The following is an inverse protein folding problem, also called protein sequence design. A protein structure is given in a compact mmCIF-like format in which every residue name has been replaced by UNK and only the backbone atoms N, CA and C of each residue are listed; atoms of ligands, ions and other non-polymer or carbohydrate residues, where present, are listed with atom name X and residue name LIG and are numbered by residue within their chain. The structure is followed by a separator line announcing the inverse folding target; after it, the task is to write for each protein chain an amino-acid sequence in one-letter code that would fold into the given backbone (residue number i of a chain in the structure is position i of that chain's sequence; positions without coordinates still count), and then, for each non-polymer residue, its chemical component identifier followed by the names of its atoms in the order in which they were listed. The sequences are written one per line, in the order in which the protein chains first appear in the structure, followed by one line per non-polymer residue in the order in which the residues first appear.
data_IF_275338926090
#
_entry.id   IF_275338926090
#
_cell.length_a   1.000
_cell.length_b   1.000
_cell.length_c   1.000
_cell.angle_alpha   90.00
_cell.angle_beta   90.00
_cell.angle_gamma   90.00
#
_symmetry.space_group_name_H-M   'P 1'
#
loop_
_entity.id
_entity.type
_entity.pdbx_description
1 polymer ?
#
# COMPACT_ATOMS: atom_id res chain seq x y z
N UNK A 1 19.44 -12.09 9.18
CA UNK A 1 20.32 -11.94 10.47
C UNK A 1 20.37 -10.68 10.65
N UNK A 2 20.81 -9.96 10.09
CA UNK A 2 21.18 -8.65 10.39
C UNK A 2 20.70 -7.99 11.30
N UNK A 3 19.42 -7.79 11.66
CA UNK A 3 18.26 -7.30 13.05
C UNK A 3 18.42 -8.47 13.28
N UNK A 4 19.09 -9.36 13.49
CA UNK A 4 18.75 -10.75 14.76
C UNK A 4 17.60 -10.71 14.84
N UNK A 5 16.56 -10.89 14.40
CA UNK A 5 14.91 -11.15 14.34
C UNK A 5 14.95 -12.75 14.12
N UNK A 6 13.56 -13.02 14.61
CA UNK A 6 12.90 -14.76 14.21
C UNK A 6 11.97 -14.80 12.55
N UNK A 7 12.57 -15.73 12.00
CA UNK A 7 11.36 -15.79 10.91
C UNK A 7 11.40 -17.22 10.65
N UNK A 8 9.99 -17.27 9.56
CA UNK A 8 9.33 -18.77 9.39
C UNK A 8 9.15 -18.29 8.03
N UNK A 9 9.30 -19.70 6.75
CA UNK A 9 8.72 -19.43 5.54
C UNK A 9 7.50 -20.42 5.92
N UNK A 10 6.49 -19.54 5.29
CA UNK A 10 4.84 -20.12 5.51
C UNK A 10 4.47 -19.85 3.83
N UNK A 11 3.97 -21.11 3.00
CA UNK A 11 3.67 -21.43 2.32
C UNK A 11 2.13 -21.11 2.06
N UNK A 12 1.37 -20.08 1.22
CA UNK A 12 0.48 -19.80 1.09
C UNK A 12 -0.25 -20.33 -0.40
N UNK A 13 0.90 -21.50 -1.13
CA UNK A 13 0.05 -22.37 -2.25
C UNK A 13 -1.50 -22.98 -1.73
N UNK A 14 -1.68 -24.06 -0.99
CA UNK A 14 -2.13 -24.44 -0.78
C UNK A 14 -4.11 -24.13 -0.07
N UNK A 15 -3.68 -22.90 0.03
CA UNK A 15 -4.58 -22.40 0.91
C UNK A 15 -5.33 -21.15 -0.71
N UNK A 16 -4.35 -20.76 -1.34
CA UNK A 16 -4.66 -20.11 -2.76
C UNK A 16 -5.46 -20.89 -3.56
N UNK A 17 -4.59 -22.26 -3.88
CA UNK A 17 -5.12 -23.74 -4.64
C UNK A 17 -6.76 -24.04 -4.16
N UNK A 18 -7.12 -24.29 -2.95
CA UNK A 18 -8.46 -24.22 -2.36
C UNK A 18 -9.08 -23.43 -2.36
N UNK A 19 -9.17 -22.04 -2.48
CA UNK A 19 -9.67 -20.67 -2.84
C UNK A 19 -10.19 -21.21 -4.40
N UNK A 20 -9.35 -21.26 -4.88
CA UNK A 20 -9.39 -20.99 -6.01
C UNK A 20 -10.63 -21.87 -6.90
N UNK A 21 -10.50 -23.18 -6.22
CA UNK A 21 -10.90 -24.86 -6.94
C UNK A 21 -12.58 -24.37 -5.82
N UNK A 22 -12.80 -23.93 -5.15
CA UNK A 22 -14.28 -23.88 -4.41
C UNK A 22 -14.76 -22.72 -5.22
N UNK A 23 -14.05 -21.84 -5.73
CA UNK A 23 -14.93 -20.70 -6.36
C UNK A 23 -14.80 -21.26 -8.00
N UNK A 24 -14.17 -22.10 -8.54
CA UNK A 24 -14.27 -22.45 -10.08
C UNK A 24 -15.49 -22.72 -10.86
N UNK A 25 -16.25 -23.18 -10.28
CA UNK A 25 -17.87 -23.18 -10.72
C UNK A 25 -18.68 -21.80 -10.76
N UNK A 26 -17.94 -20.65 -9.98
CA UNK A 26 -18.61 -19.50 -9.88
C UNK A 26 -17.68 -18.86 -11.30
N UNK A 27 -16.32 -19.06 -11.25
CA UNK A 27 -15.58 -18.14 -12.22
C UNK A 27 -15.36 -19.24 -13.32
N UNK A 28 -16.70 -19.96 -13.99
CA UNK A 28 -16.02 -20.57 -14.88
C UNK A 28 -16.90 -19.20 -16.08
N UNK A 29 -15.70 -19.16 -17.32
CA UNK A 29 -15.71 -18.82 -18.16
C UNK A 29 -15.42 -17.01 -17.97
N UNK A 30 -15.11 -16.60 -16.91
CA UNK A 30 -14.67 -15.62 -16.54
C UNK A 30 -12.92 -15.51 -16.75
N UNK A 31 -12.57 -14.39 -17.01
CA UNK A 31 -10.71 -14.17 -17.45
C UNK A 31 -10.02 -13.98 -15.93
N UNK A 32 -9.17 -14.37 -15.82
CA UNK A 32 -8.30 -13.91 -14.94
C UNK A 32 -7.72 -12.11 -14.57
N UNK A 33 -8.13 -11.70 -13.53
CA UNK A 33 -7.98 -10.79 -12.94
C UNK A 33 -7.31 -9.73 -11.58
N UNK A 34 -7.72 -9.08 -11.08
CA UNK A 34 -7.13 -8.75 -9.78
C UNK A 34 -7.92 -9.50 -8.77
N UNK A 35 -8.33 -10.11 -8.97
CA UNK A 35 -9.25 -11.05 -7.52
C UNK A 35 -8.21 -12.48 -7.29
N UNK A 36 -7.48 -12.48 -8.23
CA UNK A 36 -6.59 -13.67 -7.81
C UNK A 36 -5.53 -13.34 -7.46
N UNK A 37 -4.94 -12.49 -7.17
CA UNK A 37 -3.65 -11.50 -6.78
C UNK A 37 -4.46 -11.14 -5.78
N UNK A 38 -5.56 -10.33 -5.12
CA UNK A 38 -6.37 -10.23 -3.80
C UNK A 38 -6.29 -11.56 -3.58
N UNK A 39 -6.89 -12.67 -3.72
CA UNK A 39 -6.72 -14.08 -3.26
C UNK A 39 -5.44 -14.27 -2.42
N UNK A 40 -4.80 -13.98 -3.09
CA UNK A 40 -2.96 -14.66 -2.07
C UNK A 40 -2.73 -13.59 -1.28
N UNK A 41 -2.94 -11.91 -1.55
CA UNK A 41 -3.17 -11.23 -0.09
C UNK A 41 -4.07 -11.76 0.86
N UNK A 42 -5.35 -11.72 0.84
CA UNK A 42 -5.89 -12.07 1.85
C UNK A 42 -5.04 -13.63 2.48
N UNK A 43 -5.12 -14.46 1.58
CA UNK A 43 -4.58 -15.93 2.15
C UNK A 43 -3.55 -15.47 2.91
N UNK A 44 -2.44 -14.68 2.66
CA UNK A 44 -1.39 -14.29 3.61
C UNK A 44 -2.10 -13.20 4.71
N UNK A 45 -2.90 -12.77 4.84
CA UNK A 45 -3.63 -11.90 6.15
C UNK A 45 -4.50 -12.76 7.18
N UNK A 46 -4.92 -13.61 6.36
CA UNK A 46 -5.44 -14.97 7.33
C UNK A 46 -4.66 -16.06 8.06
N UNK A 47 -3.31 -15.79 7.50
CA UNK A 47 -2.39 -16.62 7.97
C UNK A 47 -1.47 -16.28 9.10
N UNK A 48 -1.67 -14.63 8.65
CA UNK A 48 -0.58 -13.83 9.97
C UNK A 48 -1.62 -13.08 10.78
N UNK A 49 -2.76 -13.02 10.68
CA UNK A 49 -3.76 -13.22 11.40
C UNK A 49 -3.95 -14.20 12.48
N UNK A 50 -3.99 -15.55 11.96
CA UNK A 50 -3.87 -16.50 13.14
C UNK A 50 -2.81 -16.62 14.02
N UNK A 51 -2.05 -16.19 13.09
CA UNK A 51 -0.56 -16.34 14.13
C UNK A 51 -0.53 -15.61 15.11
N UNK A 52 -1.49 -14.54 15.10
CA UNK A 52 -1.48 -12.78 16.07
C UNK A 52 -2.49 -13.40 16.83
N UNK A 53 -3.08 -13.69 16.50
CA UNK A 53 -4.00 -14.35 17.43
C UNK A 53 -3.96 -15.59 18.35
N UNK A 54 -3.29 -16.65 17.76
CA UNK A 54 -2.91 -17.65 18.72
C UNK A 54 -1.46 -17.72 19.71
N UNK A 55 -0.72 -16.56 19.23
CA UNK A 55 0.53 -16.22 20.06
C UNK A 55 0.30 -14.92 20.99
N UNK A 56 -0.73 -14.41 20.95
CA UNK A 56 -1.24 -13.00 21.30
C UNK A 56 -0.08 -11.67 21.16
N UNK A 57 0.39 -11.95 19.70
CA UNK A 57 1.42 -10.50 19.34
C UNK A 57 0.89 -10.14 18.60
N UNK A 58 0.84 -9.32 18.55
CA UNK A 58 0.80 -7.89 17.58
C UNK A 58 1.27 -7.56 16.18
N UNK A 59 0.66 -8.05 15.08
CA UNK A 59 0.75 -7.77 13.42
C UNK A 59 0.83 -6.25 13.15
N UNK A 60 2.19 -5.89 13.01
CA UNK A 60 2.41 -4.94 12.51
C UNK A 60 1.67 -4.98 10.60
N UNK A 61 1.46 -3.72 10.25
CA UNK A 61 1.23 -3.53 8.32
C UNK A 61 2.02 -2.99 8.06
N UNK A 62 2.73 -3.03 7.27
CA UNK A 62 3.59 -2.10 6.20
C UNK A 62 3.49 -0.90 5.38
N UNK A 63 2.30 -1.31 4.59
CA UNK A 63 1.53 0.21 3.63
C UNK A 63 2.43 1.35 4.23
N UNK A 64 2.69 2.06 3.12
CA UNK A 64 2.84 3.76 3.79
C UNK A 64 2.28 4.38 3.28
N UNK A 65 2.34 5.90 3.25
CA UNK A 65 0.94 7.08 2.87
C UNK A 65 0.38 7.28 1.19
N UNK A 66 2.03 6.83 0.80
CA UNK A 66 1.93 6.86 -0.93
C UNK A 66 0.52 5.38 -1.43
N UNK A 67 0.58 4.34 -1.10
CA UNK A 67 -0.12 3.27 -1.11
C UNK A 67 -1.41 3.43 -0.92
N UNK A 68 -1.27 3.80 0.44
CA UNK A 68 -2.72 4.29 1.27
C UNK A 68 -3.44 5.41 0.22
N UNK A 69 -2.99 6.62 0.08
CA UNK A 69 -3.55 7.35 -0.36
C UNK A 69 -4.04 7.41 -1.99
N UNK A 70 -3.40 6.25 -2.86
CA UNK A 70 -3.75 5.73 -4.39
C UNK A 70 -4.59 4.36 -3.85
N UNK A 71 -4.55 3.49 -2.93
CA UNK A 71 -5.74 2.53 -2.99
C UNK A 71 -4.73 1.28 -3.00
N UNK A 72 -3.63 0.98 -3.56
CA UNK A 72 -2.74 0.38 -4.25
C UNK A 72 -2.41 -0.88 -2.90
N UNK A 73 -3.46 -1.61 -2.03
CA UNK A 73 -3.63 -2.10 -0.94
C UNK A 73 -5.20 -3.03 -1.28
N UNK A 74 -4.89 -3.98 -0.80
CA UNK A 74 -6.19 -4.99 -0.36
C UNK A 74 -6.73 -5.43 0.75
N UNK A 75 -7.91 -4.57 0.96
CA UNK A 75 -8.72 -4.73 1.93
C UNK A 75 -8.83 -6.26 2.50
N UNK A 76 -8.36 -6.50 3.54
CA UNK A 76 -8.73 -7.79 4.36
C UNK A 76 -6.68 -8.54 4.00
N UNK A 77 -6.06 -7.92 3.05
CA UNK A 77 -5.09 -8.85 2.93
C UNK A 77 -3.65 -8.45 3.31
N UNK A 78 -2.79 -7.64 2.96
CA UNK A 78 -2.21 -6.07 3.05
C UNK A 78 -1.71 -5.32 4.24
N UNK A 79 -3.21 -4.69 4.30
CA UNK A 79 -4.34 -3.70 5.28
C UNK A 79 -4.58 -4.62 6.42
N UNK A 80 -4.00 -6.06 6.60
CA UNK A 80 -4.36 -6.55 7.85
C UNK A 80 -3.56 -6.42 9.26
N UNK A 81 -3.62 -5.91 10.02
CA UNK A 81 -2.86 -5.75 11.47
C UNK A 81 -3.64 -4.49 12.53
N UNK A 82 -2.89 -4.53 13.71
CA UNK A 82 -3.24 -3.91 14.60
C UNK A 82 -2.55 -2.71 14.95
N UNK A 83 -1.49 -2.31 14.11
CA UNK A 83 -0.56 -0.90 14.02
C UNK A 83 0.34 -1.00 12.64
N UNK A 84 0.17 0.15 12.49
CA UNK A 84 1.13 0.56 11.03
C UNK A 84 2.10 2.07 11.23
N UNK A 85 3.34 1.15 11.30
CA UNK A 85 4.18 2.31 11.66
C UNK A 85 4.67 3.48 10.82
N UNK A 86 4.17 2.86 9.12
CA UNK A 86 4.70 3.51 8.19
C UNK A 86 3.71 4.60 7.79
N UNK A 87 2.58 4.28 7.84
CA UNK A 87 1.23 4.90 7.21
C UNK A 87 0.97 6.29 7.01
N UNK A 88 1.74 6.98 7.54
CA UNK A 88 1.96 8.44 7.54
C UNK A 88 3.41 8.94 6.92
N UNK A 89 3.80 8.05 6.39
CA UNK A 89 5.56 8.60 5.59
C UNK A 89 5.02 7.81 3.86
N UNK A 90 5.16 9.04 3.41
CA UNK A 90 5.55 8.86 1.83
C UNK A 90 7.02 7.79 1.56
N UNK A 91 6.32 6.91 0.27
CA UNK A 91 7.56 6.08 0.01
C UNK A 91 8.52 6.52 -0.29
N UNK A 92 9.35 7.58 -0.88
CA UNK A 92 10.59 8.31 -0.96
C UNK A 92 10.84 8.66 0.88
N UNK A 93 10.12 8.91 1.19
CA UNK A 93 10.40 8.97 2.76
C UNK A 93 10.60 7.77 3.68
N UNK A 94 10.01 6.64 3.24
CA UNK A 94 10.77 5.20 3.77
C UNK A 94 11.94 4.91 3.37
N UNK A 95 12.27 5.03 1.87
CA UNK A 95 13.60 4.98 1.16
C UNK A 95 14.81 6.34 1.80
N UNK A 96 14.24 7.05 2.03
CA UNK A 96 15.25 7.96 2.73
C UNK A 96 15.45 7.68 4.15
N UNK A 97 14.34 7.43 5.04
CA UNK A 97 14.44 7.14 6.72
C UNK A 97 15.16 5.71 6.32
N UNK A 98 15.42 4.59 5.73
CA UNK A 98 16.34 3.40 5.03
C UNK A 98 17.51 3.55 5.03
N UNK A 99 17.86 4.49 4.20
CA UNK A 99 19.64 5.29 4.00
C UNK A 99 20.14 5.52 4.91
N UNK A 100 19.18 6.17 6.05
CA UNK A 100 19.84 7.47 7.02
C UNK A 100 19.76 6.42 7.80
N UNK A 101 19.04 5.19 8.24
CA UNK A 101 19.26 4.04 9.07
C UNK A 101 20.79 3.76 8.90
N UNK A 102 20.86 3.03 7.66
CA UNK A 102 22.10 2.67 7.29
C UNK A 102 23.57 3.32 7.67
N UNK A 103 23.21 4.61 7.65
CA UNK A 103 24.46 5.45 8.26
C UNK A 103 25.10 5.18 9.24
N UNK A 104 24.11 4.78 10.15
CA UNK A 104 24.20 4.41 11.58
C UNK A 104 25.24 2.92 11.43
N UNK A 105 25.12 2.12 10.77
CA UNK A 105 25.28 0.39 10.95
C UNK A 105 24.62 -0.43 9.39
N UNK A 106 25.10 -0.79 8.85
CA UNK A 106 24.47 -1.42 7.29
C UNK A 106 23.41 -2.62 7.96
N UNK A 107 22.79 -2.63 8.47
CA UNK A 107 21.08 -3.59 8.51
C UNK A 107 20.45 -3.65 7.34
N UNK A 108 20.17 -2.63 6.31
CA UNK A 108 19.01 -3.14 5.38
C UNK A 108 19.71 -3.62 4.31
N UNK A 109 19.84 -4.26 3.35
CA UNK A 109 20.98 -4.60 2.50
C UNK A 109 20.45 -4.01 1.64
N UNK A 110 21.61 -3.41 0.50
CA UNK A 110 21.19 -2.30 -0.44
C UNK A 110 20.70 -3.05 -1.58
N UNK A 111 20.36 -4.06 -1.63
CA UNK A 111 19.42 -5.13 -2.87
C UNK A 111 17.92 -4.79 -2.48
N UNK A 112 17.61 -4.44 -1.26
CA UNK A 112 16.62 -4.53 -0.48
C UNK A 112 15.86 -3.50 -1.08
N UNK A 113 17.02 -1.88 -0.90
CA UNK A 113 16.51 -0.22 -1.24
C UNK A 113 16.30 -0.23 -2.89
N UNK A 114 17.09 -1.07 -3.21
CA UNK A 114 17.50 -0.63 -4.77
C UNK A 114 16.34 -1.55 -5.82
N UNK A 115 15.74 -2.73 -5.01
CA UNK A 115 14.94 -3.22 -5.63
C UNK A 115 13.54 -2.96 -6.17
N UNK A 116 13.37 -2.61 -7.41
CA UNK A 116 11.75 -1.90 -7.81
C UNK A 116 10.77 -2.51 -7.40
N UNK A 117 10.12 -1.85 -6.49
CA UNK A 117 8.95 -2.10 -6.28
C UNK A 117 7.79 -2.78 -6.88
N UNK A 118 7.28 -3.83 -6.13
CA UNK A 118 6.07 -4.77 -6.59
C UNK A 118 5.47 -5.36 -5.40
N UNK A 119 4.37 -5.90 -5.78
CA UNK A 119 3.03 -6.04 -4.81
C UNK A 119 3.48 -7.74 -4.57
N UNK A 120 4.27 -8.62 -5.60
CA UNK A 120 4.59 -9.28 -5.09
C UNK A 120 3.48 -10.86 -5.48
N UNK A 121 2.59 -10.23 -6.32
CA UNK A 121 1.07 -10.77 -6.22
C UNK A 121 1.11 -11.68 -7.99
N UNK A 122 1.56 -11.12 -8.70
CA UNK A 122 1.63 -11.55 -9.99
C UNK A 122 3.23 -11.81 -10.43
N UNK A 123 3.53 -12.25 -11.20
CA UNK A 123 4.99 -12.67 -12.02
C UNK A 123 5.32 -11.53 -13.18
N UNK A 124 6.60 -10.76 -12.86
CA UNK A 124 6.88 -9.85 -13.16
C UNK A 124 5.80 -8.76 -13.58
N UNK A 125 5.26 -8.27 -11.88
CA UNK A 125 4.25 -7.16 -11.98
C UNK A 125 5.44 -5.84 -11.29
N UNK A 126 5.34 -5.14 -11.79
CA UNK A 126 5.98 -4.14 -10.95
C UNK A 126 5.02 -2.67 -11.01
N UNK A 127 4.85 -2.01 -9.54
CA UNK A 127 3.86 -0.79 -8.90
C UNK A 127 4.09 0.52 -10.35
N UNK A 128 5.17 0.14 -11.00
CA UNK A 128 5.41 1.28 -12.24
C UNK A 128 4.32 1.24 -13.68
N UNK A 129 3.87 -0.04 -13.45
CA UNK A 129 2.80 -0.36 -14.51
C UNK A 129 1.42 0.19 -14.08
N UNK A 130 1.57 0.44 -12.89
CA UNK A 130 -0.30 0.92 -12.71
C UNK A 130 0.25 2.45 -11.95
N UNK A 131 0.94 2.56 -11.40
CA UNK A 131 1.53 4.07 -10.48
C UNK A 131 2.61 4.97 -11.82
N UNK A 132 3.02 6.19 -11.94
CA UNK A 132 4.00 6.56 -11.87
C UNK A 132 5.37 6.34 -10.98
N UNK A 133 6.49 6.66 -11.26
CA UNK A 133 7.43 6.78 -10.38
C UNK A 133 7.25 7.55 -8.96
N UNK A 134 7.59 6.54 -7.79
CA UNK A 134 7.00 7.00 -6.70
C UNK A 134 7.84 8.41 -6.61
N UNK A 135 8.53 9.21 -7.01
CA UNK A 135 9.14 10.42 -6.77
C UNK A 135 7.89 11.68 -7.28
N UNK A 136 7.67 11.04 -8.65
CA UNK A 136 6.74 11.88 -9.12
C UNK A 136 4.95 11.75 -8.41
N UNK A 137 4.85 10.39 -7.91
CA UNK A 137 3.71 10.19 -7.53
C UNK A 137 3.99 11.21 -5.98
N UNK A 138 4.66 11.13 -5.03
CA UNK A 138 4.40 11.43 -4.17
C UNK A 138 4.65 13.07 -4.14
N UNK A 139 5.27 14.05 -5.30
CA UNK A 139 5.21 15.07 -5.31
C UNK A 139 4.10 15.60 -5.68
N UNK A 140 3.08 14.88 -6.57
CA UNK A 140 1.62 15.18 -6.52
C UNK A 140 1.01 15.01 -4.80
N UNK A 141 1.21 14.12 -4.40
CA UNK A 141 0.45 13.69 -3.17
C UNK A 141 0.35 14.67 -1.96
N UNK A 142 1.85 14.89 -1.93
CA UNK A 142 2.28 15.89 -1.00
C UNK A 142 1.77 17.43 -1.13
N UNK A 143 1.83 17.51 -2.67
CA UNK A 143 0.82 19.23 -3.11
C UNK A 143 -0.23 19.24 -2.72
N UNK A 144 -1.01 17.65 -3.30
CA UNK A 144 -2.46 17.65 -3.24
C UNK A 144 -3.23 17.73 -1.30
N UNK A 145 -2.21 16.70 -0.85
CA UNK A 145 -2.67 16.32 0.63
C UNK A 145 -2.13 17.04 1.71
N UNK A 146 -0.95 17.53 1.82
CA UNK A 146 -0.31 18.59 2.53
C UNK A 146 -0.12 20.00 2.30
N UNK A 147 -0.36 20.61 1.05
CA UNK A 147 -0.12 22.01 0.73
C UNK A 147 -1.17 22.36 0.03
N UNK A 148 -2.67 21.35 0.24
CA UNK A 148 -3.84 21.69 -0.29
C UNK A 148 -4.42 22.30 -1.80
N UNK A 149 -3.34 22.21 -2.32
CA UNK A 149 -2.86 22.86 -3.63
C UNK A 149 -4.12 22.64 -4.81
N UNK A 150 -4.92 23.23 -5.43
CA UNK A 150 -5.60 22.52 -6.52
C UNK A 150 -4.95 21.77 -7.63
N UNK A 151 -5.86 21.23 -8.68
CA UNK A 151 -5.18 20.64 -9.58
C UNK A 151 -4.76 21.58 -10.87
N UNK A 152 -5.11 22.85 -10.82
CA UNK A 152 -4.60 23.70 -11.44
C UNK A 152 -3.11 24.03 -11.16
N UNK A 153 -3.47 24.53 -9.84
CA UNK A 153 -1.85 24.59 -9.22
C UNK A 153 -0.70 23.58 -9.13
N UNK A 154 -1.15 22.47 -9.03
CA UNK A 154 -0.22 21.55 -9.65
C UNK A 154 0.09 21.35 -10.35
N UNK A 155 -0.65 21.55 -11.52
CA UNK A 155 -0.16 21.17 -13.05
C UNK A 155 0.56 22.14 -13.59
N UNK A 156 0.04 23.79 -12.86
CA UNK A 156 1.74 24.73 -12.99
C UNK A 156 2.86 24.22 -12.78
N UNK A 157 2.95 23.36 -11.53
CA UNK A 157 4.51 22.94 -11.47
C UNK A 157 4.82 22.10 -12.14
N UNK A 158 4.30 21.97 -13.69
CA UNK A 158 4.86 21.22 -14.79
C UNK A 158 4.64 19.63 -14.72
N UNK A 159 3.49 19.10 -13.90
CA UNK A 159 2.86 17.93 -13.84
C UNK A 159 1.95 17.67 -14.83
N UNK A 160 1.98 16.52 -15.98
CA UNK A 160 0.50 16.88 -16.99
C UNK A 160 -0.81 16.38 -15.91
N UNK A 161 -1.98 16.99 -16.80
CA UNK A 161 -3.03 17.19 -16.25
C UNK A 161 -3.53 15.64 -16.14
N UNK A 162 -4.00 15.16 -17.25
CA UNK A 162 -4.19 13.69 -17.31
C UNK A 162 -3.69 12.94 -16.06
N UNK A 163 -2.24 12.56 -15.69
CA UNK A 163 -1.94 12.50 -14.52
C UNK A 163 -2.54 12.94 -12.60
N UNK A 164 -2.14 14.01 -13.17
CA UNK A 164 -2.79 14.71 -11.47
C UNK A 164 -4.31 14.68 -11.21
N UNK A 165 -5.03 14.49 -12.73
CA UNK A 165 -6.43 14.06 -12.41
C UNK A 165 -6.93 12.58 -12.01
N UNK A 166 -5.86 11.94 -12.49
CA UNK A 166 -5.76 10.63 -12.69
C UNK A 166 -5.36 9.94 -10.86
N UNK A 167 -4.49 10.30 -10.22
CA UNK A 167 -4.14 10.14 -8.93
C UNK A 167 -5.15 10.98 -7.71
N UNK A 168 -5.58 12.33 -8.58
CA UNK A 168 -6.25 13.18 -7.12
C UNK A 168 -7.80 12.03 -7.20
N UNK A 169 -8.20 11.40 -8.43
CA UNK A 169 -9.36 10.58 -8.45
C UNK A 169 -8.88 9.18 -7.79
N UNK A 170 -7.77 8.82 -7.89
CA UNK A 170 -7.63 7.84 -7.17
C UNK A 170 -7.34 7.49 -5.78
N UNK A 171 -7.45 9.30 -5.05
CA UNK A 171 -7.40 9.17 -3.38
C UNK A 171 -8.51 9.75 -3.22
N UNK A 172 -9.57 10.19 -3.77
CA UNK A 172 -10.97 10.17 -3.73
C UNK A 172 -11.31 9.07 -3.84
N UNK A 173 -11.70 8.05 -4.66
CA UNK A 173 -12.38 6.65 -4.74
C UNK A 173 -11.84 5.76 -3.82
N UNK A 174 -10.68 5.83 -3.19
CA UNK A 174 -10.19 5.15 -2.21
C UNK A 174 -10.10 5.59 -0.60
N UNK A 175 -10.81 6.51 0.02
CA UNK A 175 -11.30 6.94 0.82
C UNK A 175 -12.33 5.45 1.75
N UNK A 176 -12.42 4.74 1.22
CA UNK A 176 -13.19 2.97 2.23
C UNK A 176 -12.23 2.66 2.49
N UNK A 177 -11.26 2.57 1.46
CA UNK A 177 -9.83 1.04 2.11
C UNK A 177 -9.11 2.27 3.26
N UNK A 178 -9.24 3.51 3.33
CA UNK A 178 -8.23 4.05 4.46
C UNK A 178 -9.28 4.07 5.81
N UNK A 179 -10.87 3.93 5.73
CA UNK A 179 -11.10 3.79 6.75
C UNK A 179 -11.29 2.78 7.63
N UNK A 180 -10.95 2.02 6.79
CA UNK A 180 -10.72 -0.20 7.81
C UNK A 180 -9.24 -0.02 7.77
N UNK A 181 -8.20 0.89 7.42
CA UNK A 181 -6.97 0.89 8.07
C UNK A 181 -6.38 1.22 9.19
N UNK A 182 -5.58 0.01 9.72
CA UNK A 182 -5.22 0.04 11.01
C UNK A 182 -4.39 1.47 12.00
N UNK A 183 -4.87 1.73 13.33
CA UNK A 183 -3.92 3.18 13.42
C UNK A 183 -2.45 3.18 13.37
N UNK A 184 -2.26 4.40 13.74
CA UNK A 184 -0.44 4.47 13.57
C UNK A 184 -0.29 5.95 13.95
N UNK A 185 1.45 6.28 13.56
CA UNK A 185 1.62 7.42 14.35
C UNK A 185 1.09 8.17 13.08
N UNK A 186 1.12 9.78 13.57
CA UNK A 186 1.02 11.31 12.77
C UNK A 186 2.38 11.41 12.75
N UNK A 187 3.10 11.60 11.70
CA UNK A 187 4.37 12.41 11.12
C UNK A 187 4.41 13.72 10.29
N UNK A 188 3.37 13.51 9.22
CA UNK A 188 3.08 14.47 8.75
C UNK A 188 1.52 15.97 9.19
N UNK A 189 1.63 16.89 8.37
CA UNK A 189 0.42 17.98 8.84
C UNK A 189 -0.58 17.21 8.59
N UNK A 190 -0.96 16.70 7.61
CA UNK A 190 -2.94 16.19 7.11
C UNK A 190 -1.81 14.84 7.25
N UNK A 191 -2.51 13.88 8.41
CA UNK A 191 -2.50 12.58 8.45
C UNK A 191 -4.23 11.86 8.01
N UNK A 192 -4.05 10.68 6.75
CA UNK A 192 -5.34 10.24 6.69
C UNK A 192 -6.09 9.84 7.73
N UNK A 193 -7.38 10.01 8.36
CA UNK A 193 -8.39 9.10 8.70
C UNK A 193 -8.43 10.20 9.87
N UNK A 194 -7.75 11.40 10.08
CA UNK A 194 -7.05 12.02 11.63
C UNK A 194 -8.04 13.15 11.13
N UNK A 195 -7.19 13.84 9.95
CA UNK A 195 -6.84 15.60 9.82
C UNK A 195 -7.78 15.56 7.97
N UNK A 196 -7.20 14.49 7.53
CA UNK A 196 -7.92 14.36 6.26
C UNK A 196 -8.75 13.16 5.63
N UNK A 197 -10.37 13.64 5.62
CA UNK A 197 -10.86 12.38 5.49
C UNK A 197 -11.95 12.98 4.10
N UNK A 198 -12.23 12.41 3.26
CA UNK A 198 -12.64 12.46 1.94
C UNK A 198 -14.55 11.31 1.89
N UNK A 199 -15.37 11.87 1.48
CA UNK A 199 -16.97 11.57 1.13
C UNK A 199 -16.60 10.29 0.42
N UNK A 200 -16.77 8.82 1.42
CA UNK A 200 -16.74 7.64 0.58
C UNK A 200 -18.02 7.51 -0.60
N UNK A 201 -18.95 8.20 -0.41
CA UNK A 201 -20.39 8.10 -1.47
C UNK A 201 -19.72 9.48 -2.06
N UNK A 202 -19.45 9.80 -2.91
CA UNK A 202 -19.28 10.85 -3.60
C UNK A 202 -19.35 11.07 -5.55
N UNK A 203 -20.04 11.49 -6.13
CA UNK A 203 -20.17 11.58 -7.94
C UNK A 203 -18.98 12.82 -7.93
N UNK A 204 -18.81 13.72 -7.57
CA UNK A 204 -17.19 14.67 -7.46
C UNK A 204 -16.66 13.56 -8.73
N UNK A 205 -15.89 14.30 -10.15
CA UNK A 205 -14.89 13.88 -10.36
C UNK A 205 -14.05 15.59 -10.73
N UNK A 206 -12.75 15.53 -10.45
CA UNK A 206 -11.92 16.75 -10.71
C UNK A 206 -11.93 16.03 -12.40
#
# INVERSE_FOLDING_TARGET
KNLNINYSLISIEDINENVNKTLEKRFNGLQRDVTEENIQSRARGLILMSISNKTGKVLLTTGNKSELAVGYSTLYGDMCGSFAPLKDLYKTEVYRLSKWRNQKSLVIPEAVIERMPTAELSYDQYDIDTLPPYETLDAILNSFIEDKKSLEDICNMGFEKSLVTKIINMVIKNEYKRRQYSPGVKLNPESFGRDRRFPIVSRFKY
#
